data_IF_713471914673
#
_entry.id   IF_713471914673
#
_cell.length_a   1.000
_cell.length_b   1.000
_cell.length_c   1.000
_cell.angle_alpha   90.00
_cell.angle_beta   90.00
_cell.angle_gamma   90.00
#
_symmetry.space_group_name_H-M   'P 1'
#
loop_
_entity.id
_entity.type
_entity.pdbx_description
1 polymer ?
#
# COMPACT_ATOMS: atom_id res chain seq x y z
N UNK A 1 14.76 -12.15 -8.38
CA UNK A 1 13.27 -12.27 -8.27
C UNK A 1 12.82 -10.39 -8.06
N UNK A 2 11.29 -10.59 -8.21
CA UNK A 2 10.68 -9.32 -8.70
C UNK A 2 9.52 -9.37 -7.04
N UNK A 3 9.55 -10.47 -6.31
CA UNK A 3 8.81 -10.46 -5.23
C UNK A 3 9.64 -9.92 -3.96
N UNK A 4 9.05 -8.81 -2.80
CA UNK A 4 9.44 -8.97 -1.68
C UNK A 4 9.38 -10.13 -0.94
N UNK A 5 10.44 -10.33 0.18
CA UNK A 5 11.23 -11.28 0.56
C UNK A 5 11.41 -10.91 1.96
N UNK A 6 11.05 -11.52 3.11
CA UNK A 6 11.54 -11.28 4.28
C UNK A 6 12.39 -12.61 5.08
N UNK A 7 13.05 -12.62 5.96
CA UNK A 7 14.07 -13.48 6.51
C UNK A 7 14.30 -13.09 7.87
N UNK A 8 13.97 -14.18 8.54
CA UNK A 8 13.91 -14.33 9.92
C UNK A 8 15.43 -14.39 10.18
N UNK A 9 15.80 -13.41 10.90
CA UNK A 9 17.42 -13.43 11.42
C UNK A 9 17.72 -13.68 12.90
N UNK A 10 16.32 -13.58 13.88
CA UNK A 10 16.59 -13.47 15.44
C UNK A 10 17.26 -15.02 15.76
N UNK A 11 17.52 -16.09 14.91
CA UNK A 11 18.36 -17.10 15.54
C UNK A 11 19.54 -17.12 15.28
N UNK A 12 19.81 -16.07 14.47
CA UNK A 12 21.82 -15.46 13.64
C UNK A 12 21.90 -14.28 14.68
N UNK A 13 21.51 -13.74 15.55
CA UNK A 13 21.63 -12.32 16.04
C UNK A 13 22.84 -12.95 17.11
N UNK A 14 23.76 -12.49 17.07
CA UNK A 14 24.80 -12.66 18.65
C UNK A 14 24.47 -11.83 19.36
N UNK A 15 25.30 -11.81 20.47
CA UNK A 15 24.76 -11.25 22.01
C UNK A 15 24.35 -9.74 21.81
N UNK A 16 23.77 -8.99 22.85
CA UNK A 16 23.40 -7.85 23.10
C UNK A 16 25.17 -6.63 22.51
N UNK A 17 25.01 -5.87 21.93
CA UNK A 17 26.17 -5.22 22.10
C UNK A 17 27.42 -6.12 21.39
N UNK A 18 26.99 -6.86 20.52
CA UNK A 18 27.98 -7.58 19.29
C UNK A 18 27.38 -7.32 17.96
N UNK A 19 28.61 -6.96 16.99
CA UNK A 19 28.08 -6.77 15.63
C UNK A 19 27.50 -7.91 15.17
N UNK A 20 26.28 -7.63 14.36
CA UNK A 20 26.05 -8.53 13.50
C UNK A 20 26.47 -7.74 11.82
N UNK A 21 26.73 -9.02 11.09
CA UNK A 21 26.94 -8.81 9.73
C UNK A 21 26.02 -9.71 8.73
N UNK A 22 25.22 -9.04 7.70
CA UNK A 22 24.54 -9.32 6.74
C UNK A 22 25.19 -9.25 5.67
N UNK A 23 25.89 -10.17 4.79
CA UNK A 23 25.99 -10.42 3.69
C UNK A 23 24.97 -10.93 2.66
N UNK A 24 25.17 -10.41 1.29
CA UNK A 24 24.07 -10.77 0.25
C UNK A 24 24.80 -10.98 -0.90
N UNK A 25 24.09 -11.68 -1.37
CA UNK A 25 25.12 -12.23 -2.51
C UNK A 25 24.01 -12.30 -3.66
N UNK A 26 24.19 -11.18 -4.87
CA UNK A 26 23.36 -11.17 -5.89
C UNK A 26 23.86 -11.23 -6.76
N UNK A 27 23.18 -12.59 -8.20
CA UNK A 27 23.51 -13.28 -9.02
C UNK A 27 22.65 -12.61 -10.36
N UNK A 28 23.22 -12.44 -11.07
CA UNK A 28 22.54 -11.81 -12.44
C UNK A 28 23.12 -12.25 -13.70
N UNK A 29 22.85 -12.79 -14.90
CA UNK A 29 23.62 -13.67 -15.63
C UNK A 29 22.92 -12.75 -16.75
N UNK A 30 23.93 -12.55 -17.68
CA UNK A 30 23.36 -12.09 -19.26
C UNK A 30 23.02 -12.79 -20.27
N UNK A 31 21.98 -13.35 -19.71
CA UNK A 31 21.41 -15.09 -20.96
C UNK A 31 19.91 -14.40 -21.28
N UNK A 32 19.38 -14.95 -22.20
CA UNK A 32 17.88 -14.55 -22.63
C UNK A 32 16.77 -15.67 -22.31
N UNK A 33 17.23 -16.44 -20.80
CA UNK A 33 16.19 -17.12 -20.42
C UNK A 33 15.88 -16.71 -19.00
N UNK A 34 16.42 -15.31 -18.48
CA UNK A 34 16.03 -14.85 -17.22
C UNK A 34 14.86 -13.92 -17.33
N UNK A 35 13.60 -13.78 -16.46
CA UNK A 35 12.97 -13.10 -16.30
C UNK A 35 13.63 -11.55 -15.79
N UNK A 36 13.28 -10.34 -17.20
CA UNK A 36 13.82 -8.91 -17.50
C UNK A 36 12.98 -7.79 -16.90
N UNK A 37 11.56 -8.52 -17.26
CA UNK A 37 10.63 -7.29 -17.02
C UNK A 37 10.89 -6.46 -18.51
N UNK A 38 11.13 -4.81 -18.41
CA UNK A 38 11.29 -4.35 -19.67
C UNK A 38 13.35 -3.73 -19.80
N UNK A 39 13.71 -4.48 -19.14
CA UNK A 39 15.20 -4.61 -19.34
C UNK A 39 16.02 -4.54 -20.33
N UNK A 40 16.69 -3.74 -20.70
CA UNK A 40 17.43 -4.10 -22.59
C UNK A 40 18.21 -5.25 -22.01
N UNK A 41 18.55 -6.03 -22.91
CA UNK A 41 19.41 -7.33 -23.17
C UNK A 41 20.72 -6.46 -23.48
N UNK A 42 20.86 -4.96 -24.16
CA UNK A 42 21.93 -4.52 -24.49
C UNK A 42 22.16 -3.37 -23.73
N UNK A 43 23.54 -3.37 -23.27
CA UNK A 43 24.14 -2.16 -22.57
C UNK A 43 23.62 -1.10 -22.28
N UNK A 44 22.85 -0.41 -23.42
CA UNK A 44 22.15 0.41 -23.79
C UNK A 44 20.83 0.77 -23.97
N UNK A 45 20.11 1.72 -23.65
CA UNK A 45 18.41 2.03 -23.70
C UNK A 45 18.48 1.73 -25.40
N UNK A 46 16.96 0.94 -25.33
CA UNK A 46 17.13 0.56 -27.19
C UNK A 46 15.69 0.71 -27.30
N UNK A 47 14.84 1.58 -27.87
CA UNK A 47 13.58 1.83 -28.28
C UNK A 47 12.52 2.12 -26.74
N UNK A 48 11.87 1.25 -26.64
CA UNK A 48 10.82 0.78 -25.41
C UNK A 48 11.68 0.47 -23.89
N UNK A 49 13.34 -0.51 -24.27
CA UNK A 49 13.64 -1.18 -23.30
C UNK A 49 14.73 -0.49 -21.80
N UNK A 50 14.26 -0.39 -21.25
CA UNK A 50 15.73 0.24 -20.30
C UNK A 50 16.60 -0.49 -20.05
N UNK A 51 17.41 0.70 -18.84
CA UNK A 51 18.82 0.20 -18.57
C UNK A 51 18.99 -0.75 -17.81
N UNK A 52 19.59 -1.87 -18.45
CA UNK A 52 20.24 -3.04 -17.47
C UNK A 52 20.19 -2.15 -16.06
N UNK A 53 19.38 -2.97 -15.01
CA UNK A 53 20.09 -3.05 -13.37
C UNK A 53 19.96 -3.98 -12.91
N UNK A 54 20.68 -4.22 -11.90
CA UNK A 54 21.17 -5.42 -11.16
C UNK A 54 20.77 -5.19 -9.33
N UNK A 55 20.65 -6.52 -8.69
CA UNK A 55 19.94 -6.30 -7.00
C UNK A 55 18.61 -6.02 -6.31
N UNK A 56 19.05 -5.61 -5.97
CA UNK A 56 17.32 -5.08 -5.17
C UNK A 56 17.64 -3.62 -4.88
N UNK A 57 16.33 -3.36 -5.54
CA UNK A 57 15.86 -2.00 -5.65
C UNK A 57 14.89 -1.30 -5.18
N UNK A 58 14.34 -1.76 -4.40
CA UNK A 58 13.66 -1.45 -3.52
C UNK A 58 14.22 -1.48 -1.96
N UNK A 59 13.61 -0.93 -0.85
CA UNK A 59 14.23 -0.52 0.28
C UNK A 59 14.67 -1.63 1.27
N UNK A 60 15.57 -1.98 2.06
CA UNK A 60 16.05 -3.08 2.95
C UNK A 60 15.74 -2.56 4.54
N UNK A 61 15.04 -2.87 5.48
CA UNK A 61 14.69 -2.72 6.68
C UNK A 61 14.61 -4.07 7.79
N UNK A 62 14.79 -3.50 8.45
CA UNK A 62 14.32 -4.23 9.95
C UNK A 62 13.55 -3.95 10.52
N UNK A 63 12.69 -4.47 10.88
CA UNK A 63 11.82 -4.89 11.55
C UNK A 63 11.40 -6.04 12.74
N UNK A 64 11.30 -5.40 13.81
CA UNK A 64 11.15 -5.86 14.80
C UNK A 64 9.29 -6.46 15.06
N UNK A 65 9.21 -7.71 15.19
CA UNK A 65 7.62 -7.98 15.50
C UNK A 65 7.69 -8.71 16.80
N UNK A 66 6.42 -9.30 17.44
CA UNK A 66 6.06 -9.94 18.49
C UNK A 66 5.78 -11.40 17.99
N UNK A 67 5.72 -12.34 18.59
CA UNK A 67 5.64 -13.98 17.92
C UNK A 67 3.69 -14.15 17.27
N UNK A 68 3.10 -13.10 17.72
CA UNK A 68 1.56 -13.44 16.75
C UNK A 68 2.04 -11.25 16.49
N UNK A 69 1.63 -11.16 15.18
CA UNK A 69 1.14 -10.17 15.24
C UNK A 69 0.25 -9.95 13.41
N UNK A 70 -0.22 -8.53 13.36
CA UNK A 70 -1.16 -8.66 12.15
C UNK A 70 -0.32 -8.53 10.94
N UNK A 71 -0.54 -9.20 9.85
CA UNK A 71 0.02 -9.19 8.49
C UNK A 71 -0.08 -9.05 7.83
N UNK A 72 -1.82 -8.71 7.34
CA UNK A 72 -2.18 -8.20 6.19
C UNK A 72 -3.14 -7.17 6.69
N UNK A 73 -3.37 -6.11 6.30
CA UNK A 73 -5.14 -5.44 6.59
C UNK A 73 -5.80 -4.99 5.04
N UNK A 74 -6.97 -5.60 4.71
CA UNK A 74 -7.62 -4.56 3.81
C UNK A 74 -8.77 -4.52 4.25
N UNK A 75 -8.70 -3.10 3.55
CA UNK A 75 -9.98 -2.05 3.99
C UNK A 75 -11.09 -1.98 2.54
N UNK A 76 -12.29 -2.66 2.73
CA UNK A 76 -13.46 -2.23 1.58
C UNK A 76 -13.88 -1.23 1.87
N UNK A 77 -14.46 0.30 1.47
CA UNK A 77 -15.07 1.36 1.80
C UNK A 77 -16.54 1.12 0.98
N UNK A 78 -17.52 1.39 2.09
CA UNK A 78 -18.66 1.52 0.89
C UNK A 78 -19.33 2.79 1.22
N UNK A 79 -19.79 3.41 0.49
CA UNK A 79 -20.09 5.01 0.89
C UNK A 79 -21.85 5.13 0.75
N UNK A 80 -22.21 4.00 0.47
CA UNK A 80 -23.92 4.24 0.23
C UNK A 80 -24.46 4.16 1.56
N UNK A 81 -23.52 2.94 2.42
CA UNK A 81 -24.27 2.72 3.94
C UNK A 81 -22.91 3.48 4.77
N UNK A 82 -21.74 4.35 4.27
CA UNK A 82 -20.98 5.23 5.31
C UNK A 82 -20.51 3.62 6.41
N UNK A 83 -19.94 3.10 5.83
CA UNK A 83 -18.80 1.85 6.16
C UNK A 83 -18.04 1.52 5.72
N UNK A 84 -17.04 0.68 6.58
CA UNK A 84 -15.77 -0.07 5.68
C UNK A 84 -15.81 -1.35 6.10
N UNK A 85 -15.47 -2.36 5.49
CA UNK A 85 -15.53 -3.69 5.98
C UNK A 85 -13.39 -3.59 5.74
N UNK A 86 -13.04 -4.46 7.46
CA UNK A 86 -12.06 -5.11 7.62
C UNK A 86 -11.49 -6.43 6.99
N UNK A 87 -10.58 -6.88 6.51
CA UNK A 87 -10.12 -8.28 6.23
C UNK A 87 -8.85 -8.07 7.30
N UNK A 88 -8.94 -8.86 7.94
CA UNK A 88 -7.51 -8.49 8.81
C UNK A 88 -6.87 -10.43 9.12
N UNK A 89 -5.47 -10.29 8.57
CA UNK A 89 -5.05 -11.26 8.56
C UNK A 89 -3.57 -11.62 9.59
N UNK A 90 -3.61 -12.47 10.18
CA UNK A 90 -2.58 -12.74 11.40
C UNK A 90 -1.33 -13.66 10.69
N UNK A 91 -0.34 -13.65 11.33
CA UNK A 91 0.80 -14.35 10.67
C UNK A 91 0.56 -16.04 11.51
N UNK A 92 -0.20 -15.96 12.35
CA UNK A 92 -0.73 -17.25 13.64
C UNK A 92 -1.73 -17.03 13.99
N UNK A 93 -2.39 -18.14 14.44
CA UNK A 93 -3.60 -18.18 15.53
C UNK A 93 -3.67 -16.88 16.11
N UNK A 94 -4.68 -16.46 16.51
CA UNK A 94 -4.02 -15.30 17.61
C UNK A 94 -5.73 -15.19 18.08
N UNK A 95 -5.73 -15.73 19.72
CA UNK A 95 -6.99 -15.70 20.38
C UNK A 95 -6.66 -14.31 21.50
N UNK A 96 -7.95 -13.34 21.06
CA UNK A 96 -7.75 -12.19 22.24
C UNK A 96 -8.69 -11.08 21.25
N UNK A 97 -8.78 -9.81 21.86
CA UNK A 97 -9.28 -8.80 21.92
C UNK A 97 -8.48 -7.89 20.43
N UNK A 98 -8.90 -7.29 19.73
CA UNK A 98 -8.38 -6.52 18.77
C UNK A 98 -9.19 -5.10 18.81
N UNK A 99 -9.17 -3.80 18.95
CA UNK A 99 -9.01 -2.44 19.10
C UNK A 99 -9.25 -2.13 17.34
N UNK A 100 -9.80 -1.64 17.20
CA UNK A 100 -9.77 -0.68 15.84
C UNK A 100 -10.41 1.05 15.90
N UNK A 101 -9.46 1.84 15.33
CA UNK A 101 -9.28 3.52 15.50
C UNK A 101 -9.44 3.88 14.28
N UNK A 102 -10.70 4.58 13.71
CA UNK A 102 -10.39 5.21 12.66
C UNK A 102 -10.74 7.15 12.88
N UNK A 103 -9.51 7.25 12.35
CA UNK A 103 -8.98 9.15 12.31
C UNK A 103 -8.97 9.58 11.35
N UNK A 104 -9.44 11.01 10.85
CA UNK A 104 -9.19 11.94 10.03
C UNK A 104 -7.94 12.19 9.95
N UNK A 105 -7.44 13.02 8.92
CA UNK A 105 -5.71 13.36 8.60
C UNK A 105 -5.85 14.53 9.57
N UNK A 106 -6.79 15.19 10.49
CA UNK A 106 -6.32 15.89 11.42
C UNK A 106 -6.39 15.23 12.85
N UNK A 107 -6.17 13.95 13.22
CA UNK A 107 -6.48 13.35 13.67
C UNK A 107 -7.44 12.60 15.02
N UNK A 108 -8.48 13.42 14.25
CA UNK A 108 -9.53 13.55 15.52
C UNK A 108 -10.41 12.10 15.15
N UNK A 109 -10.63 11.26 16.14
CA UNK A 109 -11.23 10.26 16.48
C UNK A 109 -12.58 10.35 15.44
N UNK A 110 -12.87 8.80 14.75
CA UNK A 110 -13.95 8.92 14.33
C UNK A 110 -14.76 8.56 14.61
N UNK A 111 -14.50 6.97 14.74
CA UNK A 111 -15.10 5.60 15.75
C UNK A 111 -13.70 4.50 15.80
N UNK A 112 -14.74 3.84 17.20
CA UNK A 112 -13.69 3.14 17.79
C UNK A 112 -14.59 2.39 18.04
N UNK A 113 -14.14 0.96 17.87
CA UNK A 113 -14.52 -0.41 17.89
C UNK A 113 -13.86 -1.44 18.68
N UNK A 114 -14.25 -2.12 19.73
CA UNK A 114 -13.39 -3.56 19.58
C UNK A 114 -13.88 -4.90 19.99
N UNK A 115 -13.46 -5.61 19.20
CA UNK A 115 -13.74 -7.34 19.35
C UNK A 115 -13.26 -8.13 19.54
N UNK A 116 -13.53 -9.34 19.63
CA UNK A 116 -12.42 -10.21 19.68
C UNK A 116 -12.32 -11.28 18.33
N UNK A 117 -11.03 -11.45 18.73
CA UNK A 117 -10.12 -12.86 17.52
C UNK A 117 -10.14 -14.12 17.96
N UNK A 118 -10.52 -14.94 17.02
CA UNK A 118 -10.42 -16.57 17.36
C UNK A 118 -9.81 -16.64 15.84
N UNK A 119 -8.62 -17.19 15.45
CA UNK A 119 -8.01 -17.63 14.45
C UNK A 119 -7.11 -17.03 13.35
N UNK A 120 -6.57 -17.15 12.49
CA UNK A 120 -5.80 -16.75 11.64
C UNK A 120 -6.53 -15.40 10.68
N UNK A 121 -8.03 -14.78 10.79
CA UNK A 121 -8.50 -14.79 10.01
C UNK A 121 -9.34 -13.49 10.81
N UNK A 122 -9.66 -12.35 10.56
CA UNK A 122 -10.96 -11.70 10.66
C UNK A 122 -11.78 -10.56 9.99
N UNK A 123 -12.71 -10.81 9.68
CA UNK A 123 -13.49 -9.92 8.96
C UNK A 123 -14.86 -9.09 10.24
N UNK A 124 -14.68 -8.03 10.08
CA UNK A 124 -16.11 -6.79 10.87
C UNK A 124 -16.07 -5.83 9.88
N UNK A 125 -17.15 -5.20 10.22
CA UNK A 125 -17.99 -3.95 9.52
C UNK A 125 -17.74 -3.20 10.34
N UNK A 126 -17.57 -1.59 10.31
CA UNK A 126 -17.31 -0.87 11.13
C UNK A 126 -18.57 0.21 10.41
N UNK A 127 -19.31 0.88 11.12
CA UNK A 127 -20.27 1.85 10.46
C UNK A 127 -19.27 3.65 10.70
N UNK A 128 -19.25 4.42 9.76
CA UNK A 128 -18.47 5.29 10.51
C UNK A 128 -19.82 7.14 10.64
N UNK A 129 -19.88 7.42 11.23
CA UNK A 129 -21.01 7.98 12.11
C UNK A 129 -20.79 9.33 11.58
N UNK A 130 -20.63 9.79 10.31
CA UNK A 130 -20.69 11.00 9.51
C UNK A 130 -22.27 12.02 9.30
N UNK A 131 -22.76 11.38 9.71
CA UNK A 131 -24.48 12.11 10.10
C UNK A 131 -25.11 12.09 8.92
N UNK A 132 -26.37 12.23 9.10
CA UNK A 132 -27.35 12.14 7.57
C UNK A 132 -26.91 12.96 6.73
N UNK A 133 -25.87 14.06 6.80
CA UNK A 133 -24.92 14.65 5.66
C UNK A 133 -23.68 14.30 5.58
N UNK A 134 -23.49 13.01 4.74
CA UNK A 134 -22.17 12.48 4.44
C UNK A 134 -22.16 13.62 3.07
N UNK A 135 -21.31 14.74 3.39
CA UNK A 135 -20.66 15.90 2.76
C UNK A 135 -20.29 14.76 1.68
N UNK A 136 -19.91 15.38 0.54
CA UNK A 136 -19.26 14.97 -0.32
C UNK A 136 -17.81 15.12 -0.36
N UNK A 137 -17.43 15.99 0.47
CA UNK A 137 -16.40 16.31 0.93
C UNK A 137 -15.25 15.36 1.72
N UNK A 138 -15.98 14.20 2.45
CA UNK A 138 -15.50 12.98 2.78
C UNK A 138 -15.05 12.32 1.73
N UNK A 139 -15.67 12.35 0.24
CA UNK A 139 -15.63 11.24 -0.53
C UNK A 139 -14.12 11.35 -1.10
N UNK A 140 -12.91 10.83 -1.10
CA UNK A 140 -11.68 10.86 -2.08
C UNK A 140 -12.43 10.64 -3.46
N UNK A 141 -11.59 11.71 -3.97
CA UNK A 141 -11.42 11.35 -5.34
C UNK A 141 -10.54 11.95 -6.25
N UNK A 142 -9.81 12.34 -7.52
CA UNK A 142 -8.50 12.88 -7.53
C UNK A 142 -8.29 14.42 -7.77
N UNK A 143 -9.80 14.76 -7.21
CA UNK A 143 -9.63 16.78 -7.03
C UNK A 143 -9.97 16.93 -5.19
N UNK A 144 -10.44 15.84 -4.81
CA UNK A 144 -10.52 16.02 -3.18
C UNK A 144 -9.94 14.35 -2.41
N UNK A 145 -8.58 14.21 -2.57
CA UNK A 145 -7.85 12.83 -2.11
C UNK A 145 -8.03 12.81 -0.60
N UNK A 146 -8.94 13.17 0.62
CA UNK A 146 -8.75 12.98 1.64
C UNK A 146 -9.18 11.40 1.70
N UNK A 147 -8.32 11.61 2.90
CA UNK A 147 -7.77 9.39 3.45
C UNK A 147 -8.49 9.59 5.08
N UNK A 148 -8.76 8.84 5.24
CA UNK A 148 -8.47 7.98 6.84
C UNK A 148 -7.48 7.04 7.73
N UNK A 149 -7.44 7.20 8.32
CA UNK A 149 -6.47 6.18 8.90
C UNK A 149 -6.91 5.39 9.64
N UNK A 150 -6.85 4.22 9.70
CA UNK A 150 -7.15 3.11 10.58
C UNK A 150 -5.83 2.17 11.23
N UNK A 151 -6.32 2.20 12.48
CA UNK A 151 -5.02 1.81 13.56
C UNK A 151 -5.55 0.55 14.02
N UNK A 152 -5.23 -0.37 14.18
CA UNK A 152 -5.53 -1.85 14.77
C UNK A 152 -4.49 -2.34 15.73
N UNK A 153 -5.11 -2.59 17.36
CA UNK A 153 -3.98 -2.53 18.19
C UNK A 153 -4.73 -4.32 18.86
N UNK A 154 -3.69 -4.98 19.20
CA UNK A 154 -4.27 -6.01 19.23
C UNK A 154 -4.00 -5.98 21.09
N UNK A 155 -4.24 -7.05 21.66
CA UNK A 155 -4.40 -7.28 23.26
C UNK A 155 -3.10 -7.52 23.89
N UNK A 156 -2.06 -8.29 22.32
CA UNK A 156 -0.38 -8.94 22.76
C UNK A 156 0.63 -7.78 23.23
N UNK A 157 -0.44 -6.20 22.33
CA UNK A 157 0.78 -4.95 22.22
C UNK A 157 1.34 -4.87 20.52
N UNK A 158 0.54 -5.68 19.74
CA UNK A 158 0.93 -5.57 18.56
C UNK A 158 -0.22 -4.56 17.72
N UNK A 159 0.52 -3.49 17.33
CA UNK A 159 -0.56 -2.81 16.24
C UNK A 159 -0.06 -2.47 14.71
N UNK A 160 -0.92 -2.38 14.12
CA UNK A 160 -0.48 -2.16 12.31
C UNK A 160 -1.58 -0.56 11.64
N UNK A 161 -1.38 0.21 11.56
CA UNK A 161 -1.52 1.05 10.50
C UNK A 161 -1.55 0.82 9.30
N UNK A 162 -3.08 1.42 8.98
CA UNK A 162 -3.33 2.17 7.12
C UNK A 162 -3.75 3.13 7.05
N UNK A 163 -4.04 3.72 5.72
CA UNK A 163 -4.82 4.35 5.38
C UNK A 163 -5.74 4.05 3.80
N UNK A 164 -7.02 4.88 4.33
CA UNK A 164 -7.87 4.29 2.96
C UNK A 164 -8.86 5.47 2.69
N UNK A 165 -9.13 5.97 1.41
CA UNK A 165 -10.24 6.78 0.86
C UNK A 165 -11.41 6.25 1.17
N UNK A 166 -12.41 7.03 1.46
CA UNK A 166 -13.62 6.56 1.30
C UNK A 166 -14.16 6.72 -0.07
N UNK A 167 -14.41 5.66 -0.72
CA UNK A 167 -14.75 5.68 -2.29
C UNK A 167 -15.50 4.35 -2.77
N UNK A 168 -16.49 4.50 -3.54
CA UNK A 168 -16.39 3.08 -4.45
C UNK A 168 -16.44 3.95 -6.04
N UNK A 169 -15.90 2.32 -6.46
CA UNK A 169 -15.69 2.38 -7.59
C UNK A 169 -16.40 1.18 -8.49
N UNK A 170 -17.04 1.87 -9.83
CA UNK A 170 -17.63 1.00 -10.65
C UNK A 170 -17.73 1.02 -11.96
N UNK A 171 -18.39 -0.23 -12.68
CA UNK A 171 -18.62 -0.07 -14.34
C UNK A 171 -20.29 0.06 -14.43
N UNK A 172 -21.02 0.81 -14.90
CA UNK A 172 -22.49 0.57 -14.82
C UNK A 172 -23.04 0.91 -16.40
N UNK A 173 -23.79 0.67 -17.38
CA UNK A 173 -23.93 0.72 -18.69
C UNK A 173 -23.11 1.34 -19.25
N UNK A 174 -22.03 0.33 -19.52
CA UNK A 174 -20.81 0.41 -19.86
C UNK A 174 -19.88 2.21 -19.88
N UNK A 175 -20.02 2.79 -18.69
CA UNK A 175 -19.34 4.00 -17.83
C UNK A 175 -19.21 3.35 -16.81
N UNK A 176 -17.61 3.95 -16.03
CA UNK A 176 -17.03 4.42 -15.28
C UNK A 176 -17.56 5.12 -14.52
N UNK A 177 -18.37 4.83 -12.79
CA UNK A 177 -18.58 5.84 -12.05
C UNK A 177 -18.03 6.00 -10.92
N UNK A 178 -17.39 6.66 -10.51
CA UNK A 178 -16.62 7.01 -9.31
C UNK A 178 -17.41 7.74 -7.99
N UNK A 179 -18.02 7.26 -7.09
CA UNK A 179 -18.47 7.67 -5.77
C UNK A 179 -20.11 8.25 -6.75
N UNK A 180 -20.56 7.13 -7.41
CA UNK A 180 -22.03 6.83 -8.03
C UNK A 180 -21.72 8.16 -9.07
N UNK A 181 -21.33 9.18 -9.33
CA UNK A 181 -20.75 9.95 -10.75
C UNK A 181 -20.31 9.29 -11.84
N UNK A 182 -20.43 9.68 -12.72
CA UNK A 182 -19.56 9.36 -13.90
C UNK A 182 -18.30 9.60 -14.19
N UNK A 183 -17.24 9.06 -14.17
CA UNK A 183 -16.07 9.49 -14.66
C UNK A 183 -15.05 9.32 -15.66
N UNK A 184 -14.73 10.08 -16.79
CA UNK A 184 -14.31 10.09 -17.44
C UNK A 184 -12.43 9.70 -17.39
N UNK A 185 -12.21 8.73 -17.18
CA UNK A 185 -10.60 8.67 -17.47
C UNK A 185 -10.27 8.97 -18.28
N UNK A 186 -9.28 10.15 -18.15
CA UNK A 186 -7.82 10.68 -18.82
C UNK A 186 -6.65 10.04 -18.02
N UNK A 187 -6.01 9.05 -18.89
CA UNK A 187 -5.16 8.57 -18.00
C UNK A 187 -3.70 8.82 -18.65
N UNK A 188 -2.42 8.75 -18.31
CA UNK A 188 -1.36 9.21 -18.91
C UNK A 188 -0.37 6.86 -19.00
N UNK A 189 0.41 6.63 -19.51
CA UNK A 189 1.06 6.00 -19.35
C UNK A 189 2.69 6.28 -18.34
N UNK A 190 2.51 5.99 -17.52
CA UNK A 190 3.58 6.32 -16.56
C UNK A 190 4.37 5.27 -16.00
N UNK A 191 5.50 4.60 -15.98
CA UNK A 191 6.55 3.73 -16.16
C UNK A 191 7.26 3.50 -14.67
N UNK A 192 7.50 4.93 -14.08
CA UNK A 192 8.41 4.93 -12.86
C UNK A 192 9.63 4.95 -13.13
N UNK A 193 10.12 5.41 -14.31
CA UNK A 193 11.69 5.35 -15.01
C UNK A 193 11.95 6.93 -14.59
N UNK A 194 13.46 6.83 -14.25
CA UNK A 194 13.97 8.05 -14.25
C UNK A 194 15.54 7.91 -14.25
N UNK A 195 16.30 8.98 -15.14
CA UNK A 195 17.56 8.64 -15.62
C UNK A 195 18.88 8.17 -14.42
N UNK A 196 18.36 9.25 -13.56
CA UNK A 196 19.15 8.63 -12.88
C UNK A 196 19.52 7.82 -11.25
N UNK A 197 17.28 7.40 -10.76
CA UNK A 197 17.35 6.31 -10.30
C UNK A 197 16.89 5.03 -10.47
N UNK A 198 16.39 5.21 -11.96
CA UNK A 198 16.11 4.18 -12.52
C UNK A 198 14.56 3.98 -12.38
N UNK A 199 14.22 2.28 -11.61
CA UNK A 199 12.83 2.48 -11.53
C UNK A 199 12.75 2.66 -10.07
N UNK A 200 13.77 3.14 -8.97
CA UNK A 200 13.78 3.45 -7.67
C UNK A 200 13.56 5.08 -7.32
N UNK A 201 12.85 5.76 -8.15
CA UNK A 201 12.40 7.62 -8.15
C UNK A 201 11.96 7.85 -6.73
N UNK A 202 12.74 9.39 -6.40
CA UNK A 202 12.93 9.67 -5.11
C UNK A 202 11.09 10.23 -5.18
N UNK A 203 10.54 10.56 -4.03
CA UNK A 203 9.18 11.36 -3.68
C UNK A 203 8.72 12.36 -4.40
N UNK A 204 10.33 13.32 -5.02
CA UNK A 204 10.12 14.47 -5.36
C UNK A 204 10.21 14.60 -6.48
N UNK A 205 10.83 13.15 -7.70
CA UNK A 205 10.87 12.65 -8.78
C UNK A 205 9.26 12.55 -9.12
N UNK A 206 8.66 11.52 -8.08
CA UNK A 206 7.08 11.38 -8.80
C UNK A 206 6.15 12.15 -8.61
N UNK A 207 6.45 13.31 -7.58
CA UNK A 207 5.65 14.46 -7.49
C UNK A 207 5.68 15.38 -8.51
N UNK A 208 7.36 15.60 -9.14
CA UNK A 208 7.25 16.74 -10.18
C UNK A 208 6.40 15.82 -11.22
N UNK A 209 6.53 14.49 -11.21
CA UNK A 209 5.67 14.01 -12.40
C UNK A 209 4.31 14.01 -12.46
N UNK A 210 3.56 14.16 -11.19
CA UNK A 210 2.45 14.39 -11.09
C UNK A 210 1.84 15.20 -11.14
N UNK A 211 2.70 16.27 -10.66
CA UNK A 211 1.97 17.65 -10.58
C UNK A 211 2.23 18.22 -12.66
N UNK A 212 2.82 17.54 -12.97
CA UNK A 212 2.89 18.04 -14.83
C UNK A 212 1.61 17.05 -15.09
N UNK A 213 1.22 15.80 -15.25
CA UNK A 213 0.31 15.32 -15.40
C UNK A 213 -0.67 15.98 -15.22
N UNK A 214 -1.24 16.41 -14.01
CA UNK A 214 -2.36 17.24 -13.43
C UNK A 214 -2.12 18.48 -14.21
N UNK A 215 -1.22 19.31 -14.57
CA UNK A 215 -1.62 20.23 -14.85
C UNK A 215 -1.68 19.98 -16.61
N UNK A 216 -1.70 19.15 -17.61
CA UNK A 216 -1.48 18.78 -18.23
C UNK A 216 -3.71 18.11 -18.71
N UNK A 217 -4.12 17.82 -17.69
CA UNK A 217 -5.41 17.82 -17.42
C UNK A 217 -6.04 16.35 -17.13
N UNK A 218 -4.90 15.52 -17.31
CA UNK A 218 -4.91 14.32 -16.75
C UNK A 218 -5.63 13.72 -15.24
N UNK A 219 -6.14 12.84 -15.21
CA UNK A 219 -6.63 12.55 -13.71
C UNK A 219 -6.14 11.55 -13.08
N UNK A 220 -5.16 10.25 -14.06
CA UNK A 220 -4.84 9.26 -13.43
C UNK A 220 -3.69 8.72 -14.03
N UNK A 221 -2.46 8.08 -13.52
CA UNK A 221 -1.73 7.63 -14.30
C UNK A 221 -1.50 5.75 -14.14
N UNK A 222 -1.12 4.99 -14.94
CA UNK A 222 -1.02 3.59 -15.07
C UNK A 222 0.53 3.26 -14.70
#
# INVERSE_FOLDING_TARGET
GYLPFEVNITPYLNDKGETNTIVLRVEDYKNDYQLRGKQSWEEKPTRCWYIPSSGIWQSVYLEERLDVFIDRIFVTPFIDSQSIEIAILFNKEFKGKCSALVRDESDIEIERVSFSVDGIEKHIRIMLPFGDSVDELNYWSPDNPVLFYLTLTLSNGDEKSTSFGLRNIRVEDGKVLLNNKPFFSRMILNQGYFDDSLLTGTVEEYESDLVLVKKMGFNGVR
#
